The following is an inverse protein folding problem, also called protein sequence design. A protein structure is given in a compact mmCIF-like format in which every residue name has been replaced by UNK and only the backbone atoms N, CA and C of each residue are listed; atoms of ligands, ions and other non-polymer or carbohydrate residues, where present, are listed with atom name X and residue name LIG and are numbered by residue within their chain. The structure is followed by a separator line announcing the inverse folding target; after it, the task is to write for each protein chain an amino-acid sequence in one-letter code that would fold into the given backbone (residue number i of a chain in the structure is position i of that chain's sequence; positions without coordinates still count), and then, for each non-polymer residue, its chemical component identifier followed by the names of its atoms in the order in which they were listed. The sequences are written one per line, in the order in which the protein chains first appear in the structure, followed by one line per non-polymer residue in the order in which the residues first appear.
data_IF_259907096501
#
_entry.id   IF_259907096501
#
_cell.length_a   1.000
_cell.length_b   1.000
_cell.length_c   1.000
_cell.angle_alpha   90.00
_cell.angle_beta   90.00
_cell.angle_gamma   90.00
#
_symmetry.space_group_name_H-M   'P 1'
#
loop_
_entity.id
_entity.type
_entity.pdbx_description
1 polymer ?
#
# COMPACT_ATOMS: atom_id res chain seq x y z
N UNK A 1 -13.53 -40.01 9.87
CA UNK A 1 -12.53 -40.33 10.03
C UNK A 1 -11.86 -38.67 9.60
N UNK A 2 -11.62 -37.57 9.96
CA UNK A 2 -11.30 -36.04 9.84
C UNK A 2 -11.18 -35.83 8.59
N UNK A 3 -12.19 -34.64 8.44
CA UNK A 3 -12.27 -33.32 9.05
C UNK A 3 -11.80 -32.67 7.89
N UNK A 4 -12.67 -32.30 7.00
CA UNK A 4 -12.05 -30.79 5.52
C UNK A 4 -12.79 -29.54 5.88
N UNK A 5 -12.74 -29.22 7.30
CA UNK A 5 -12.84 -27.75 7.43
C UNK A 5 -11.91 -27.02 6.79
N UNK A 6 -12.08 -26.35 5.99
CA UNK A 6 -10.86 -25.19 5.56
C UNK A 6 -11.52 -24.04 4.59
N UNK A 7 -12.75 -24.11 4.15
CA UNK A 7 -13.18 -23.06 3.48
C UNK A 7 -12.70 -21.81 4.50
N UNK A 8 -11.49 -20.96 3.30
CA UNK A 8 -11.60 -19.67 4.09
C UNK A 8 -12.64 -18.80 3.89
N UNK A 9 -13.45 -19.04 4.51
CA UNK A 9 -14.75 -17.87 4.70
C UNK A 9 -13.31 -16.46 5.16
N UNK A 10 -13.39 -15.98 3.67
CA UNK A 10 -12.90 -14.40 4.06
C UNK A 10 -14.35 -13.55 4.40
N UNK A 11 -14.73 -13.77 5.47
CA UNK A 11 -15.60 -13.10 6.15
C UNK A 11 -15.70 -11.63 5.72
N UNK A 12 -16.16 -11.34 4.85
CA UNK A 12 -16.23 -9.94 4.56
C UNK A 12 -16.58 -8.77 5.92
N UNK A 13 -15.31 -8.68 6.30
CA UNK A 13 -15.35 -7.64 7.58
C UNK A 13 -16.69 -6.54 7.73
N UNK A 14 -17.48 -7.77 8.74
CA UNK A 14 -18.91 -7.47 8.88
C UNK A 14 -18.71 -5.93 9.42
N UNK A 15 -19.85 -5.30 8.47
CA UNK A 15 -20.01 -4.16 8.77
C UNK A 15 -20.14 -2.77 9.98
N UNK A 16 -20.85 -4.07 10.65
CA UNK A 16 -20.45 -3.60 12.23
C UNK A 16 -19.48 -3.72 13.09
N UNK A 17 -18.32 -5.22 12.91
CA UNK A 17 -16.94 -4.63 13.36
C UNK A 17 -16.41 -3.73 13.13
N UNK A 18 -16.31 -3.17 11.90
CA UNK A 18 -15.78 -1.94 11.32
C UNK A 18 -16.63 -0.42 12.37
N UNK A 19 -17.72 -0.51 12.16
CA UNK A 19 -18.56 0.58 13.12
C UNK A 19 -18.09 0.66 14.57
N UNK A 20 -17.57 -1.06 15.21
CA UNK A 20 -17.40 -0.65 16.94
C UNK A 20 -15.99 0.02 16.94
N UNK A 21 -15.04 0.34 15.78
CA UNK A 21 -13.59 0.76 15.90
C UNK A 21 -13.89 2.16 15.13
N UNK A 22 -14.77 2.88 14.90
CA UNK A 22 -15.33 4.42 14.31
C UNK A 22 -15.85 5.03 15.44
N UNK A 23 -15.50 6.18 15.58
CA UNK A 23 -16.03 7.30 16.25
C UNK A 23 -16.97 7.56 15.34
N UNK A 24 -18.41 7.67 15.69
CA UNK A 24 -18.96 8.22 14.95
C UNK A 24 -19.84 9.64 15.21
N UNK A 25 -20.39 10.24 14.52
CA UNK A 25 -21.20 11.39 15.11
C UNK A 25 -22.25 11.01 16.10
N UNK A 26 -22.48 11.94 17.35
CA UNK A 26 -23.60 11.18 18.43
C UNK A 26 -24.80 11.96 18.03
N UNK A 27 -25.01 12.54 16.51
CA UNK A 27 -26.38 12.79 16.08
C UNK A 27 -26.57 11.83 14.42
N UNK A 28 -25.51 11.24 14.15
CA UNK A 28 -25.96 10.17 13.22
C UNK A 28 -26.82 9.28 13.10
N UNK A 29 -27.81 9.48 12.53
CA UNK A 29 -29.27 8.52 12.23
C UNK A 29 -28.27 7.38 11.57
N UNK A 30 -29.21 6.08 11.53
CA UNK A 30 -28.92 4.86 11.71
C UNK A 30 -28.69 5.06 10.13
N UNK A 31 -29.05 5.68 9.01
CA UNK A 31 -28.99 5.59 7.95
C UNK A 31 -27.46 6.36 7.42
N UNK A 32 -27.24 7.69 7.64
CA UNK A 32 -26.00 8.29 7.99
C UNK A 32 -24.61 7.42 8.80
N UNK A 33 -24.96 6.58 9.84
CA UNK A 33 -24.05 5.63 10.02
C UNK A 33 -23.54 4.91 9.31
N UNK A 34 -24.45 3.87 8.66
CA UNK A 34 -24.36 3.32 7.47
C UNK A 34 -23.88 3.56 5.97
N UNK A 35 -23.62 4.90 6.01
CA UNK A 35 -23.40 5.79 4.98
C UNK A 35 -21.63 6.03 5.01
N UNK A 36 -21.28 6.22 6.22
CA UNK A 36 -19.88 6.63 7.13
C UNK A 36 -19.13 5.07 6.38
N UNK A 37 -19.95 4.21 7.47
CA UNK A 37 -19.02 2.86 7.40
C UNK A 37 -19.01 2.29 5.92
N UNK A 38 -20.04 1.94 4.80
CA UNK A 38 -19.99 2.23 3.47
C UNK A 38 -18.57 2.36 3.26
N UNK A 39 -18.63 4.19 3.51
CA UNK A 39 -17.69 4.81 2.36
C UNK A 39 -16.34 4.49 2.96
N UNK A 40 -15.92 4.35 4.25
CA UNK A 40 -14.59 3.85 5.04
C UNK A 40 -14.31 2.29 4.53
N UNK A 41 -15.54 1.77 4.21
CA UNK A 41 -14.84 0.56 4.36
C UNK A 41 -14.60 0.42 2.60
N UNK A 42 -15.14 1.22 1.70
CA UNK A 42 -14.85 1.09 0.29
C UNK A 42 -13.01 1.73 0.33
N UNK A 43 -12.88 2.91 1.08
CA UNK A 43 -11.38 3.62 0.84
C UNK A 43 -10.81 2.55 1.45
N UNK A 44 -10.85 1.96 2.37
CA UNK A 44 -9.85 0.58 2.75
C UNK A 44 -9.69 -0.23 1.99
N UNK A 45 -10.79 -0.91 0.79
CA UNK A 45 -10.53 -2.13 -0.07
C UNK A 45 -10.13 -1.45 -1.44
N UNK A 46 -9.95 -0.30 -1.82
CA UNK A 46 -9.34 0.43 -2.71
C UNK A 46 -7.71 0.40 -2.20
N UNK A 47 -7.09 1.31 -0.84
CA UNK A 47 -6.62 0.92 -0.84
C UNK A 47 -5.56 -0.38 -0.82
N UNK A 48 -6.43 -1.13 -0.15
CA UNK A 48 -5.93 -2.93 -0.27
C UNK A 48 -5.51 -3.65 -1.90
N UNK A 49 -6.59 -2.90 -2.91
CA UNK A 49 -6.14 -2.52 -4.09
C UNK A 49 -4.89 -2.54 -4.56
N UNK A 50 -4.63 -1.26 -4.20
CA UNK A 50 -3.57 -0.51 -5.04
C UNK A 50 -2.32 -0.95 -4.78
N UNK A 51 -2.39 -1.58 -2.78
CA UNK A 51 -0.87 -1.73 -2.03
C UNK A 51 -0.91 -3.38 -3.14
N UNK A 52 -2.00 -4.31 -3.22
CA UNK A 52 -1.45 -5.32 -4.12
C UNK A 52 -1.00 -5.15 -5.63
N UNK A 53 -1.79 -3.98 -6.23
CA UNK A 53 -1.09 -4.26 -7.39
C UNK A 53 0.65 -3.52 -7.19
N UNK A 54 0.61 -2.43 -6.49
CA UNK A 54 2.17 -2.12 -6.09
C UNK A 54 3.15 -3.31 -5.87
N UNK A 55 2.58 -4.26 -5.03
CA UNK A 55 3.40 -5.49 -4.90
C UNK A 55 3.57 -6.72 -6.20
N UNK A 56 2.16 -6.24 -6.96
CA UNK A 56 2.34 -7.41 -8.64
C UNK A 56 3.48 -6.47 -8.88
N UNK A 57 3.54 -5.24 -9.15
CA UNK A 57 4.91 -4.52 -10.06
C UNK A 57 5.85 -4.39 -9.91
N UNK A 58 6.16 -4.99 -7.90
CA UNK A 58 7.49 -5.58 -8.19
C UNK A 58 8.16 -7.21 -8.02
N UNK A 59 7.08 -7.98 -7.91
CA UNK A 59 6.99 -9.21 -8.62
C UNK A 59 7.85 -9.30 -9.98
N UNK A 60 7.01 -8.55 -10.95
CA UNK A 60 7.25 -8.25 -12.47
C UNK A 60 9.16 -8.01 -12.85
N UNK A 61 10.19 -8.05 -11.89
CA UNK A 61 11.46 -8.05 -12.07
C UNK A 61 11.35 -6.84 -11.74
N UNK A 62 12.25 -6.14 -10.78
CA UNK A 62 12.50 -4.51 -10.03
C UNK A 62 13.63 -4.34 -10.90
N UNK A 63 12.59 -3.53 -12.01
CA UNK A 63 13.86 -2.70 -12.82
C UNK A 63 13.75 -1.38 -12.72
N UNK A 64 14.81 -0.77 -12.59
CA UNK A 64 14.68 1.07 -12.46
C UNK A 64 13.67 1.51 -13.44
N UNK A 65 13.57 1.36 -14.51
CA UNK A 65 12.45 1.60 -15.72
C UNK A 65 11.16 2.20 -14.66
N UNK A 66 10.63 3.71 -14.82
CA UNK A 66 9.65 4.02 -14.58
C UNK A 66 9.55 4.56 -13.36
N UNK A 67 10.93 4.48 -12.12
CA UNK A 67 11.06 4.54 -10.89
C UNK A 67 12.54 5.25 -10.63
N UNK A 68 13.42 5.54 -11.55
CA UNK A 68 14.83 6.37 -11.94
C UNK A 68 14.37 7.89 -11.67
N UNK A 69 13.62 8.33 -11.64
CA UNK A 69 12.85 9.59 -11.69
C UNK A 69 12.53 10.00 -10.38
N UNK A 70 12.13 9.35 -9.76
CA UNK A 70 11.60 9.33 -7.97
C UNK A 70 12.19 9.03 -7.50
N UNK A 71 13.49 8.19 -7.12
CA UNK A 71 14.50 8.01 -6.86
C UNK A 71 15.00 9.90 -6.94
N UNK A 72 15.80 9.57 -7.77
CA UNK A 72 16.95 10.74 -8.20
C UNK A 72 16.47 12.02 -7.42
N UNK A 73 15.34 12.46 -7.84
CA UNK A 73 14.39 13.72 -7.03
C UNK A 73 14.71 13.29 -5.66
N UNK A 74 14.36 12.67 -5.09
CA UNK A 74 14.15 12.22 -3.78
C UNK A 74 15.94 12.34 -3.03
N UNK A 75 16.90 12.09 -4.01
CA UNK A 75 18.30 12.11 -3.42
C UNK A 75 18.78 13.48 -3.67
N UNK A 76 18.26 14.06 -4.52
CA UNK A 76 18.42 15.66 -5.01
C UNK A 76 17.96 16.52 -3.15
N UNK A 77 16.34 15.83 -3.27
CA UNK A 77 16.13 16.76 -2.14
C UNK A 77 16.71 16.44 -1.08
N UNK A 78 17.03 15.37 -0.47
CA UNK A 78 17.46 15.10 1.05
C UNK A 78 19.15 15.07 1.23
N UNK A 79 19.45 14.98 -0.21
CA UNK A 79 21.16 15.24 -0.20
C UNK A 79 21.75 16.01 -0.69
N UNK A 80 20.76 17.10 -1.09
CA UNK A 80 21.49 18.00 -2.19
C UNK A 80 22.30 17.84 -3.16
N UNK A 81 22.28 16.37 -3.87
CA UNK A 81 23.26 16.17 -5.45
C UNK A 81 22.32 15.25 -6.09
N UNK A 82 22.48 16.09 -7.22
CA UNK A 82 22.00 14.80 -8.43
C UNK A 82 22.70 13.45 -8.53
N UNK A 83 22.63 12.38 -8.45
CA UNK A 83 22.48 11.33 -9.07
C UNK A 83 22.03 10.66 -10.10
N UNK A 84 22.90 9.44 -10.57
CA UNK A 84 22.22 8.82 -12.41
C UNK A 84 22.14 7.22 -11.67
N UNK A 85 21.00 6.84 -11.82
CA UNK A 85 20.53 5.35 -11.19
C UNK A 85 21.73 4.57 -12.89
N UNK A 86 22.34 3.51 -12.43
CA UNK A 86 23.45 2.68 -13.40
C UNK A 86 22.88 1.57 -13.34
N UNK A 87 23.37 0.92 -14.44
CA UNK A 87 22.88 -0.49 -14.92
C UNK A 87 23.56 -1.40 -13.63
N UNK A 88 23.03 -2.00 -13.17
CA UNK A 88 23.24 -3.17 -11.87
C UNK A 88 23.55 -2.19 -10.90
N UNK A 89 22.36 -1.27 -10.37
CA UNK A 89 22.48 -0.77 -9.19
C UNK A 89 20.92 -1.01 -8.61
N UNK A 90 20.93 -1.73 -7.21
CA UNK A 90 19.95 -2.19 -6.28
C UNK A 90 18.95 -1.65 -6.86
N UNK A 91 17.44 -2.55 -7.54
CA UNK A 91 16.62 -1.61 -7.54
C UNK A 91 15.42 -1.72 -6.63
N UNK A 92 15.74 -2.04 -5.62
CA UNK A 92 14.81 -2.08 -4.29
C UNK A 92 16.07 -0.38 -3.70
N UNK A 93 14.89 0.50 -3.15
CA UNK A 93 15.72 1.78 -3.02
C UNK A 93 15.91 1.82 -1.83
N UNK A 94 16.22 1.23 -0.72
CA UNK A 94 16.76 1.23 0.22
C UNK A 94 18.14 0.65 0.48
N UNK A 95 18.42 -0.59 -0.75
CA UNK A 95 19.57 -0.82 -0.99
C UNK A 95 20.48 0.37 -2.19
N UNK A 96 19.71 0.83 -2.47
CA UNK A 96 20.18 1.79 -3.59
C UNK A 96 20.82 3.39 -2.80
N UNK A 97 19.93 2.83 -1.91
CA UNK A 97 20.05 4.66 -1.02
C UNK A 97 21.48 4.31 -0.05
N UNK A 98 21.61 3.22 0.36
CA UNK A 98 22.95 2.91 1.13
C UNK A 98 24.14 2.91 0.25
N UNK A 99 23.98 2.56 -1.06
CA UNK A 99 25.15 2.81 -2.14
C UNK A 99 25.28 4.06 -3.23
N UNK A 100 24.63 5.05 -2.05
CA UNK A 100 24.06 6.42 -3.16
C UNK A 100 25.48 7.29 -3.52
N UNK A 101 26.51 6.83 -2.21
CA UNK A 101 28.03 7.16 -3.05
C UNK A 101 28.52 6.68 -4.45
N UNK A 102 28.43 5.97 -5.34
CA UNK A 102 28.82 4.83 -5.85
C UNK A 102 28.05 4.74 -7.13
N UNK A 103 26.69 5.83 -7.45
CA UNK A 103 25.99 6.32 -8.39
C UNK A 103 26.45 7.42 -9.43
#
# INVERSE_FOLDING_TARGET
MTDADAAGETAAASPTGLADRLTLPDDADPTEAAAIVAAVSAHIRDQEAAAAAAAAEESEGASWQGKQWGFAGRVESLQSRTVRVRDGTPTDAWSAAGRSERL
#
